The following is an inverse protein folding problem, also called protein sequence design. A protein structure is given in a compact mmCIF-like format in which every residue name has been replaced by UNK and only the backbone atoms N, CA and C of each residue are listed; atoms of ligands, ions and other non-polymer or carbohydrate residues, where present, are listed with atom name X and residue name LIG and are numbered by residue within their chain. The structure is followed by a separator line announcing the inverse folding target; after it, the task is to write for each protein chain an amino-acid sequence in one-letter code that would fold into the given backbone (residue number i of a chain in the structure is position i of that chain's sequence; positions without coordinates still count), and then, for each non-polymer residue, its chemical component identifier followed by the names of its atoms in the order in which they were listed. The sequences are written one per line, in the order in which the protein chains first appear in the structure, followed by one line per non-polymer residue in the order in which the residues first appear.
data_IF_772525455576
#
_entry.id   IF_772525455576
#
_cell.length_a   1.000
_cell.length_b   1.000
_cell.length_c   1.000
_cell.angle_alpha   90.00
_cell.angle_beta   90.00
_cell.angle_gamma   90.00
#
_symmetry.space_group_name_H-M   'P 1'
#
loop_
_entity.id
_entity.type
_entity.pdbx_description
1 polymer ?
#
# COMPACT_ATOMS: atom_id res chain seq x y z
N UNK A 1 -23.58 -18.36 -28.96
CA UNK A 1 -23.82 -18.39 -27.59
C UNK A 1 -23.04 -16.83 -27.49
N UNK A 2 -23.41 -15.75 -27.07
CA UNK A 2 -22.82 -14.73 -27.06
C UNK A 2 -22.11 -14.51 -25.19
N UNK A 3 -20.99 -13.88 -25.65
CA UNK A 3 -19.97 -14.03 -24.67
C UNK A 3 -20.16 -12.12 -24.10
N UNK A 4 -20.79 -11.99 -23.21
CA UNK A 4 -21.18 -10.41 -22.58
C UNK A 4 -19.33 -9.91 -21.97
N UNK A 5 -18.90 -9.27 -22.55
CA UNK A 5 -18.00 -9.10 -21.80
C UNK A 5 -17.90 -7.97 -20.98
N UNK A 6 -18.46 -8.44 -19.60
CA UNK A 6 -18.64 -7.68 -18.43
C UNK A 6 -17.39 -6.82 -18.10
N UNK A 7 -17.45 -5.33 -18.03
CA UNK A 7 -16.62 -4.70 -17.21
C UNK A 7 -16.85 -4.91 -16.03
N UNK A 8 -15.12 -5.28 -15.37
CA UNK A 8 -15.11 -5.38 -13.82
C UNK A 8 -15.60 -4.08 -12.95
N UNK A 9 -15.39 -2.79 -13.45
CA UNK A 9 -16.28 -1.64 -12.49
C UNK A 9 -17.95 -2.11 -12.66
N UNK A 10 -18.28 -2.91 -13.27
CA UNK A 10 -19.77 -2.99 -12.99
C UNK A 10 -20.24 -4.49 -11.98
N UNK A 11 -19.13 -5.24 -11.82
CA UNK A 11 -19.19 -6.20 -11.09
C UNK A 11 -19.94 -5.64 -9.46
N UNK A 12 -20.85 -6.45 -8.93
CA UNK A 12 -21.66 -5.85 -7.61
C UNK A 12 -21.02 -6.17 -6.45
N UNK A 13 -19.56 -6.77 -6.70
CA UNK A 13 -18.97 -6.56 -5.43
C UNK A 13 -18.32 -5.37 -5.34
N UNK A 14 -18.12 -4.67 -6.19
CA UNK A 14 -17.37 -3.22 -6.41
C UNK A 14 -17.97 -2.01 -6.20
N UNK A 15 -19.65 -2.55 -5.99
CA UNK A 15 -20.79 -1.52 -6.37
C UNK A 15 -20.30 -0.06 -4.91
N UNK A 16 -19.52 -0.79 -3.97
CA UNK A 16 -19.31 0.38 -2.72
C UNK A 16 -17.40 1.10 -3.23
N UNK A 17 -17.13 0.21 -4.15
CA UNK A 17 -15.37 0.78 -4.31
C UNK A 17 -15.18 2.52 -4.40
N UNK A 18 -13.25 2.48 -3.84
CA UNK A 18 -13.29 3.77 -3.89
C UNK A 18 -13.82 4.54 -5.52
N UNK A 19 -13.19 4.24 -6.35
CA UNK A 19 -13.34 4.67 -7.76
C UNK A 19 -15.01 5.04 -8.08
N UNK A 20 -15.76 4.01 -7.50
CA UNK A 20 -17.28 4.80 -7.54
C UNK A 20 -17.49 6.44 -6.64
N UNK A 21 -16.84 5.85 -5.48
CA UNK A 21 -17.26 6.99 -4.30
C UNK A 21 -16.06 8.23 -4.64
N UNK A 22 -15.79 8.57 -5.98
CA UNK A 22 -15.05 9.76 -6.30
C UNK A 22 -13.41 9.86 -5.77
N UNK A 23 -13.10 8.97 -4.82
CA UNK A 23 -11.49 8.89 -4.21
C UNK A 23 -10.58 8.24 -5.30
N UNK A 24 -9.30 9.00 -5.11
CA UNK A 24 -7.96 8.21 -5.98
C UNK A 24 -6.71 8.19 -5.11
N UNK A 25 -6.08 7.01 -5.19
CA UNK A 25 -4.80 6.97 -4.81
C UNK A 25 -4.13 8.51 -5.59
N UNK A 26 -3.47 9.13 -5.08
CA UNK A 26 -2.45 10.02 -5.42
C UNK A 26 -0.98 9.49 -5.75
N UNK A 27 -0.59 10.59 -5.98
CA UNK A 27 0.88 9.70 -7.02
C UNK A 27 1.70 9.82 -5.80
N UNK A 28 3.34 9.15 -5.09
CA UNK A 28 4.07 9.41 -4.03
C UNK A 28 4.61 10.53 -4.47
N UNK A 29 4.54 11.38 -5.28
CA UNK A 29 5.44 12.58 -5.49
C UNK A 29 4.34 13.71 -4.79
N UNK A 30 3.41 13.70 -4.85
CA UNK A 30 2.07 14.40 -4.36
C UNK A 30 1.99 15.19 -2.97
N UNK A 31 2.00 15.96 -2.07
CA UNK A 31 2.25 16.85 -0.87
C UNK A 31 1.53 15.53 0.04
N UNK A 32 2.11 15.23 1.06
CA UNK A 32 2.00 14.05 2.10
C UNK A 32 1.54 14.94 3.42
N UNK A 33 1.10 14.69 3.89
CA UNK A 33 0.78 14.56 5.49
C UNK A 33 1.70 14.44 6.44
N UNK A 34 1.82 13.51 6.41
CA UNK A 34 3.18 12.36 7.63
C UNK A 34 3.52 11.26 6.27
N UNK A 35 4.64 10.55 6.96
CA UNK A 35 4.93 9.29 6.45
C UNK A 35 4.87 8.38 8.03
N UNK A 36 4.91 6.92 7.57
CA UNK A 36 4.41 5.98 8.54
C UNK A 36 5.33 4.62 8.05
N UNK A 37 6.06 4.86 9.07
CA UNK A 37 7.61 3.36 9.15
C UNK A 37 6.69 2.43 10.27
N UNK A 38 7.01 1.28 9.70
CA UNK A 38 7.05 -0.19 10.71
C UNK A 38 8.56 -0.68 10.71
N UNK A 39 8.52 -0.63 12.36
CA UNK A 39 9.68 -0.92 13.23
C UNK A 39 10.35 -2.42 13.03
N UNK A 40 11.88 -2.27 12.64
CA UNK A 40 12.37 -3.66 12.45
C UNK A 40 12.43 -4.51 13.53
N UNK A 41 11.70 -5.58 13.77
CA UNK A 41 12.01 -6.56 14.98
C UNK A 41 12.30 -7.82 14.39
N UNK A 42 12.40 -8.54 13.61
CA UNK A 42 12.47 -9.85 13.21
C UNK A 42 14.30 -10.50 12.50
N UNK A 43 14.38 -11.28 13.54
CA UNK A 43 15.95 -11.38 13.04
C UNK A 43 16.43 -12.31 12.26
N UNK A 44 15.13 -13.27 11.69
CA UNK A 44 15.22 -14.04 10.92
C UNK A 44 15.02 -13.17 9.24
N UNK A 45 14.85 -12.32 9.32
CA UNK A 45 14.68 -11.21 8.61
C UNK A 45 15.93 -10.75 8.07
N UNK A 46 16.88 -10.75 9.32
CA UNK A 46 18.03 -9.44 9.29
C UNK A 46 19.01 -10.31 9.73
N UNK A 47 19.56 -11.76 9.53
CA UNK A 47 20.03 -12.52 9.91
C UNK A 47 22.00 -11.90 10.22
N UNK A 48 22.16 -12.03 11.88
CA UNK A 48 23.34 -11.02 12.23
C UNK A 48 23.31 -9.47 11.68
N UNK A 49 22.42 -9.15 11.52
CA UNK A 49 22.28 -7.52 11.11
C UNK A 49 21.00 -6.60 11.50
N UNK A 50 20.17 -7.48 12.32
CA UNK A 50 19.13 -6.44 12.82
C UNK A 50 19.42 -5.50 14.10
N UNK A 51 20.62 -5.24 14.97
CA UNK A 51 21.35 -4.52 15.83
C UNK A 51 22.20 -3.26 15.03
N UNK A 52 22.43 -3.42 13.83
CA UNK A 52 23.18 -2.02 12.88
C UNK A 52 21.84 -1.55 11.90
N UNK A 53 20.48 -1.55 11.78
CA UNK A 53 19.82 -1.37 11.41
C UNK A 53 18.83 -0.18 12.18
N UNK A 54 18.79 -0.21 13.20
CA UNK A 54 18.82 0.54 14.46
C UNK A 54 18.70 2.05 14.27
N UNK A 55 20.18 2.18 14.57
CA UNK A 55 20.52 3.52 14.21
C UNK A 55 19.96 4.04 12.88
N UNK A 56 20.16 4.16 11.48
CA UNK A 56 19.82 4.39 10.73
C UNK A 56 18.61 4.54 10.18
N UNK A 57 17.78 3.91 10.88
CA UNK A 57 16.16 3.41 10.72
C UNK A 57 15.57 5.02 11.98
N UNK A 58 16.21 5.27 12.61
CA UNK A 58 15.98 6.35 13.48
C UNK A 58 16.50 8.07 12.97
N UNK A 59 16.91 7.77 12.06
CA UNK A 59 17.38 8.86 11.22
C UNK A 59 16.49 9.86 10.49
N UNK A 60 14.68 8.91 9.94
CA UNK A 60 13.75 9.52 9.10
C UNK A 60 12.86 10.41 10.26
#
# INVERSE_FOLDING_TARGET
MSITIINTADQPEFANSPKKQGYAFPAEWAKHEATWLSWPHKEASWPGKIETIYKPYCEF
#
